data_IF_205468332647
#
_entry.id   IF_205468332647
#
_cell.length_a   1.000
_cell.length_b   1.000
_cell.length_c   1.000
_cell.angle_alpha   90.00
_cell.angle_beta   90.00
_cell.angle_gamma   90.00
#
_symmetry.space_group_name_H-M   'P 1'
#
loop_
_entity.id
_entity.type
_entity.pdbx_description
1 polymer ?
#
# COMPACT_ATOMS: atom_id res chain seq x y z
N UNK A 1 -21.29 2.02 -1.02
CA UNK A 1 -22.34 3.08 -0.40
C UNK A 1 -21.57 2.97 0.84
N UNK A 2 -21.23 4.55 1.92
CA UNK A 2 -21.27 4.60 3.37
C UNK A 2 -21.85 3.87 3.90
N UNK A 3 -23.39 3.90 3.89
CA UNK A 3 -24.00 2.61 4.80
C UNK A 3 -24.05 1.43 4.59
N UNK A 4 -23.15 1.06 3.87
CA UNK A 4 -22.72 -0.59 3.66
C UNK A 4 -21.55 -1.07 4.39
N UNK A 5 -20.60 0.10 4.17
CA UNK A 5 -19.65 0.01 5.15
C UNK A 5 -19.44 0.31 6.42
N UNK A 6 -20.34 1.02 6.96
CA UNK A 6 -20.91 0.97 8.57
C UNK A 6 -21.27 0.16 8.44
N UNK A 7 -22.02 -0.84 8.30
CA UNK A 7 -23.00 -1.95 8.65
C UNK A 7 -21.94 -3.40 8.71
N UNK A 8 -20.69 -3.50 7.51
CA UNK A 8 -20.27 -4.06 7.99
C UNK A 8 -18.48 -3.97 8.53
N UNK A 9 -18.07 -2.82 8.16
CA UNK A 9 -16.75 -2.42 9.14
C UNK A 9 -16.91 -1.24 9.54
N UNK A 10 -17.64 -0.94 10.78
CA UNK A 10 -18.07 -0.12 11.92
C UNK A 10 -16.97 0.35 12.53
N UNK A 11 -15.97 1.59 12.77
CA UNK A 11 -15.17 1.81 13.46
C UNK A 11 -15.39 2.18 14.73
N UNK A 12 -15.59 1.82 16.18
CA UNK A 12 -16.14 2.61 16.95
C UNK A 12 -15.46 3.10 18.17
N UNK A 13 -15.48 4.13 18.34
CA UNK A 13 -14.77 5.02 18.91
C UNK A 13 -14.15 4.57 20.25
N UNK A 14 -13.12 4.64 20.50
CA UNK A 14 -12.59 3.74 21.45
C UNK A 14 -11.94 4.94 22.71
N UNK A 15 -10.87 4.64 24.00
CA UNK A 15 -10.39 5.59 24.66
C UNK A 15 -9.09 6.51 23.85
N UNK A 16 -8.72 5.71 22.70
CA UNK A 16 -7.46 6.26 21.79
C UNK A 16 -8.34 6.98 20.22
N UNK A 17 -9.70 6.86 20.34
CA UNK A 17 -10.27 7.21 18.98
C UNK A 17 -9.72 8.88 19.09
N UNK A 18 -9.83 9.64 17.55
CA UNK A 18 -9.83 11.12 17.53
C UNK A 18 -11.33 11.58 16.97
N UNK A 19 -12.34 10.45 17.26
CA UNK A 19 -13.83 10.60 16.54
C UNK A 19 -15.03 10.11 17.91
N UNK A 20 -15.37 10.75 18.03
CA UNK A 20 -16.76 10.46 18.74
C UNK A 20 -18.15 9.57 18.15
N UNK A 21 -18.30 9.50 16.95
CA UNK A 21 -19.49 8.98 15.95
C UNK A 21 -18.54 7.85 15.15
N UNK A 22 -19.48 6.78 15.09
CA UNK A 22 -19.05 5.48 14.29
C UNK A 22 -18.81 5.78 13.44
N UNK A 23 -18.02 5.58 12.91
CA UNK A 23 -17.45 6.42 10.99
C UNK A 23 -16.84 4.78 10.38
N UNK A 24 -17.14 4.80 9.31
CA UNK A 24 -17.00 3.53 7.96
C UNK A 24 -15.36 3.38 8.23
N UNK A 25 -14.62 2.51 8.04
CA UNK A 25 -13.54 1.79 8.34
C UNK A 25 -13.44 0.75 6.63
N UNK A 26 -12.32 0.54 5.97
CA UNK A 26 -12.13 -0.18 4.73
C UNK A 26 -12.95 0.47 3.47
N UNK A 27 -12.78 2.39 3.78
CA UNK A 27 -12.73 2.88 2.44
C UNK A 27 -11.56 2.48 2.01
N UNK A 28 -10.65 2.13 2.28
CA UNK A 28 -9.13 1.75 0.63
C UNK A 28 -10.16 0.88 0.09
N UNK A 29 -10.91 0.03 -0.06
CA UNK A 29 -11.34 -0.91 -0.85
C UNK A 29 -11.87 0.07 -2.50
N UNK A 30 -12.30 0.99 -2.04
CA UNK A 30 -12.72 1.78 -3.22
C UNK A 30 -11.66 2.20 -4.14
N UNK A 31 -10.66 2.66 -4.00
CA UNK A 31 -9.38 3.37 -5.16
C UNK A 31 -8.74 1.81 -5.21
N UNK A 32 -8.41 0.42 -4.47
CA UNK A 32 -7.90 -0.52 -4.94
C UNK A 32 -8.80 -1.15 -5.71
N UNK A 33 -10.14 -1.21 -6.14
CA UNK A 33 -11.04 -2.15 -7.06
C UNK A 33 -10.65 -1.27 -8.57
N UNK A 34 -10.66 0.19 -7.85
CA UNK A 34 -10.31 1.07 -9.10
C UNK A 34 -8.88 0.51 -9.75
N UNK A 35 -8.23 0.63 -9.53
CA UNK A 35 -6.73 0.52 -9.86
C UNK A 35 -6.82 -1.53 -10.30
N UNK A 36 -7.11 -2.41 -9.29
CA UNK A 36 -7.52 -3.60 -9.80
C UNK A 36 -8.24 -3.49 -11.17
N UNK A 37 -9.05 -2.88 -11.42
CA UNK A 37 -9.77 -2.83 -13.14
C UNK A 37 -8.94 -2.53 -13.92
N UNK A 38 -8.00 -1.20 -13.92
CA UNK A 38 -7.09 -0.90 -15.06
C UNK A 38 -5.73 -1.83 -14.95
N UNK A 39 -5.73 -2.44 -13.98
CA UNK A 39 -4.97 -3.94 -14.60
C UNK A 39 -4.84 -5.01 -15.36
N UNK A 40 -6.69 -4.64 -15.90
CA UNK A 40 -6.62 -5.54 -16.93
C UNK A 40 -6.57 -4.92 -17.99
N UNK A 41 -6.52 -3.94 -18.21
CA UNK A 41 -5.83 -2.91 -19.46
C UNK A 41 -3.76 -2.84 -19.56
N UNK A 42 -3.87 -2.59 -18.22
CA UNK A 42 -2.10 -2.60 -18.56
C UNK A 42 -1.49 -3.91 -18.11
N UNK A 43 -1.82 -4.31 -17.56
CA UNK A 43 -1.28 -5.81 -16.94
C UNK A 43 -0.13 -5.62 -15.86
N UNK A 44 -0.21 -4.59 -15.45
CA UNK A 44 1.16 -3.99 -13.97
C UNK A 44 0.93 -5.14 -12.74
N UNK A 45 1.99 -5.95 -13.23
CA UNK A 45 1.71 -6.95 -11.92
C UNK A 45 2.37 -6.53 -10.72
N UNK A 46 2.55 -5.00 -10.69
CA UNK A 46 2.84 -4.60 -9.15
C UNK A 46 1.59 -4.20 -8.25
N UNK A 47 0.41 -3.86 -9.03
CA UNK A 47 -1.19 -3.39 -8.62
C UNK A 47 -1.36 -4.98 -8.55
N UNK A 48 -1.42 -6.33 -9.05
CA UNK A 48 -1.55 -7.56 -8.33
C UNK A 48 -0.74 -7.68 -7.25
N UNK A 49 0.42 -7.84 -7.13
CA UNK A 49 0.60 -8.39 -5.69
C UNK A 49 0.62 -7.29 -4.46
N UNK A 50 0.14 -5.74 -5.38
CA UNK A 50 -0.18 -5.38 -3.76
C UNK A 50 -2.22 -5.71 -3.87
N UNK A 51 -2.69 -5.47 -4.50
CA UNK A 51 -4.22 -6.23 -4.30
C UNK A 51 -4.13 -7.37 -3.84
N UNK A 52 -2.94 -8.91 -3.67
CA UNK A 52 -3.72 -9.87 -3.09
C UNK A 52 -2.95 -9.39 -1.81
N UNK A 53 -1.91 -8.59 -1.38
CA UNK A 53 -1.48 -8.02 -0.08
C UNK A 53 -2.70 -7.30 0.87
N UNK A 54 -3.66 -6.53 -0.18
CA UNK A 54 -4.46 -5.34 0.44
C UNK A 54 -5.69 -6.51 1.07
N UNK A 55 -5.98 -7.72 0.23
CA UNK A 55 -6.94 -8.97 0.82
C UNK A 55 -6.54 -9.43 2.32
N UNK A 56 -5.61 -9.76 2.77
CA UNK A 56 -4.71 -10.45 3.21
C UNK A 56 -5.23 -9.13 4.47
N UNK A 57 -5.03 -7.88 4.59
CA UNK A 57 -5.25 -6.80 4.98
C UNK A 57 -6.66 -6.59 5.61
N UNK A 58 -7.30 -6.81 4.52
CA UNK A 58 -8.82 -6.61 4.16
C UNK A 58 -9.65 -8.03 5.91
N UNK A 59 -8.56 -9.33 5.78
CA UNK A 59 -9.08 -10.34 6.16
C UNK A 59 -8.87 -9.81 7.60
N UNK A 60 -7.76 -9.33 8.17
CA UNK A 60 -7.38 -8.43 9.19
C UNK A 60 -8.07 -7.92 10.06
N UNK A 61 -8.45 -6.48 9.29
CA UNK A 61 -9.61 -5.96 9.59
C UNK A 61 -10.82 -6.22 10.51
N UNK A 62 -11.10 -7.44 9.39
CA UNK A 62 -12.33 -8.58 10.28
C UNK A 62 -12.16 -8.89 10.96
N UNK A 63 -11.02 -9.95 10.79
CA UNK A 63 -10.98 -11.10 12.09
C UNK A 63 -9.20 -11.16 13.05
N UNK A 64 -9.17 -9.96 13.52
CA UNK A 64 -7.64 -9.44 13.71
C UNK A 64 -6.79 -11.02 13.93
N UNK A 65 -6.15 -11.22 12.80
CA UNK A 65 -5.08 -12.35 12.48
C UNK A 65 -3.49 -12.03 13.63
N UNK A 66 -3.16 -13.03 13.99
CA UNK A 66 -1.99 -12.96 14.15
C UNK A 66 -1.23 -11.46 13.81
N UNK A 67 -0.30 -10.95 14.85
CA UNK A 67 0.89 -9.85 14.41
C UNK A 67 1.77 -10.55 12.80
N UNK A 68 2.02 -12.43 13.73
CA UNK A 68 2.99 -13.13 13.21
C UNK A 68 2.63 -13.36 11.73
N UNK A 69 1.35 -13.83 11.11
CA UNK A 69 1.04 -13.68 10.10
C UNK A 69 1.11 -12.53 9.29
N UNK A 70 0.45 -11.02 9.58
CA UNK A 70 0.74 -10.08 9.19
C UNK A 70 2.16 -9.92 8.68
N UNK A 71 3.15 -9.78 9.46
CA UNK A 71 4.37 -9.77 9.40
C UNK A 71 5.32 -10.70 7.91
N UNK A 72 4.81 -11.68 8.06
CA UNK A 72 4.90 -12.65 7.03
C UNK A 72 4.19 -12.01 5.76
N UNK A 73 3.04 -11.88 6.04
CA UNK A 73 2.36 -11.93 4.19
C UNK A 73 3.35 -10.07 4.09
N UNK A 74 3.65 -9.26 4.70
CA UNK A 74 4.34 -8.03 4.11
C UNK A 74 5.89 -8.51 3.91
N UNK A 75 6.80 -9.45 3.87
CA UNK A 75 7.93 -9.64 3.86
C UNK A 75 7.49 -10.88 2.37
N UNK A 76 6.60 -11.47 2.62
CA UNK A 76 6.55 -11.98 0.97
C UNK A 76 5.81 -11.01 -0.21
N UNK A 77 4.82 -10.14 0.17
CA UNK A 77 4.93 -9.00 -0.84
C UNK A 77 6.36 -8.26 -1.27
N UNK A 78 7.05 -7.92 0.08
CA UNK A 78 8.36 -6.99 -0.49
C UNK A 78 8.71 -7.84 -1.39
N UNK A 79 9.33 -9.07 -1.32
CA UNK A 79 10.04 -10.09 -1.75
C UNK A 79 9.41 -9.96 -3.42
N UNK A 80 8.31 -10.49 -3.10
CA UNK A 80 7.73 -10.49 -4.68
C UNK A 80 7.92 -9.21 -5.66
N UNK A 81 7.59 -8.30 -4.67
CA UNK A 81 7.63 -6.90 -5.58
C UNK A 81 9.35 -6.38 -6.01
N UNK A 82 10.09 -7.28 -5.11
CA UNK A 82 11.47 -6.97 -5.20
C UNK A 82 11.82 -8.07 -6.67
N UNK A 83 11.15 -9.00 -6.68
CA UNK A 83 11.73 -9.82 -7.41
C UNK A 83 11.03 -9.59 -8.65
N UNK A 84 10.26 -8.68 -9.01
CA UNK A 84 9.50 -8.52 -9.81
C UNK A 84 10.37 -7.44 -10.68
N UNK A 85 11.30 -6.74 -9.90
CA UNK A 85 11.91 -4.92 -9.99
C UNK A 85 12.85 -5.34 -11.38
N UNK A 86 13.40 -4.22 -11.64
CA UNK A 86 14.17 -3.80 -12.49
C UNK A 86 15.70 -4.03 -11.78
N UNK A 87 15.54 -3.36 -10.49
CA UNK A 87 16.49 -3.48 -9.32
C UNK A 87 17.07 -5.11 -9.09
N UNK A 88 16.33 -5.81 -9.22
CA UNK A 88 16.66 -6.91 -8.66
C UNK A 88 17.06 -7.60 -10.17
N UNK A 89 16.56 -7.73 -11.32
CA UNK A 89 17.20 -8.14 -12.33
C UNK A 89 18.23 -7.71 -13.04
N UNK A 90 18.36 -6.35 -12.88
CA UNK A 90 19.98 -5.82 -13.38
C UNK A 90 21.04 -5.78 -12.72
N UNK A 91 20.37 -5.40 -11.29
CA UNK A 91 21.59 -5.60 -10.00
C UNK A 91 21.90 -6.51 -9.21
N UNK A 92 20.91 -6.75 -8.40
CA UNK A 92 20.72 -8.12 -7.48
C UNK A 92 21.31 -9.60 -8.31
N UNK A 93 20.85 -9.83 -9.00
CA UNK A 93 21.67 -11.07 -9.68
C UNK A 93 22.93 -10.84 -10.15
N UNK A 94 23.29 -9.74 -11.17
CA UNK A 94 24.67 -9.47 -10.91
C UNK A 94 25.68 -9.41 -9.88
N UNK A 95 25.36 -9.47 -8.50
CA UNK A 95 25.83 -9.02 -7.22
C UNK A 95 25.66 -10.97 -6.90
N UNK A 96 24.80 -11.38 -6.62
CA UNK A 96 24.92 -13.08 -6.37
C UNK A 96 26.29 -14.03 -7.32
N UNK A 97 26.09 -13.45 -8.69
CA UNK A 97 27.71 -13.95 -9.33
C UNK A 97 28.96 -13.36 -8.60
N UNK A 98 28.82 -12.30 -8.00
CA UNK A 98 30.09 -12.05 -7.30
C UNK A 98 30.26 -11.85 -6.52
N UNK A 99 28.98 -11.88 -5.38
CA UNK A 99 29.65 -12.02 -3.78
C UNK A 99 28.15 -12.20 -3.23
N UNK A 100 27.85 -13.61 -2.74
CA UNK A 100 26.80 -14.12 -1.68
C UNK A 100 26.74 -13.41 -0.93
N UNK A 101 27.41 -12.80 -0.29
CA UNK A 101 27.48 -12.34 1.02
C UNK A 101 26.72 -10.97 1.07
N UNK A 102 27.46 -10.35 0.04
CA UNK A 102 26.67 -8.44 -0.42
C UNK A 102 25.09 -8.47 -0.69
N UNK A 103 24.88 -9.86 -1.61
CA UNK A 103 23.51 -10.10 -2.20
C UNK A 103 22.71 -10.47 -1.11
N UNK A 104 22.99 -11.41 -0.21
CA UNK A 104 22.06 -11.70 1.16
C UNK A 104 22.11 -10.10 2.18
N UNK A 105 22.95 -9.40 2.43
CA UNK A 105 22.86 -8.34 2.96
C UNK A 105 22.21 -7.49 2.15
N UNK A 106 22.37 -7.12 1.12
CA UNK A 106 21.22 -6.04 0.67
C UNK A 106 19.72 -6.55 0.12
N UNK A 107 19.50 -7.88 0.20
CA UNK A 107 18.20 -8.72 0.11
C UNK A 107 17.47 -7.69 1.20
N UNK A 108 18.00 -8.43 2.50
CA UNK A 108 17.81 -7.85 3.82
C UNK A 108 17.32 -6.66 4.35
N UNK A 109 18.42 -6.17 4.01
CA UNK A 109 18.34 -4.50 4.10
C UNK A 109 17.22 -4.41 3.16
N UNK A 110 16.95 -4.76 1.53
CA UNK A 110 15.66 -4.12 0.89
C UNK A 110 14.47 -4.69 1.39
N UNK A 111 14.23 -5.54 1.82
CA UNK A 111 13.11 -6.17 2.83
C UNK A 111 12.71 -6.06 3.72
N UNK A 112 13.99 -5.96 4.74
CA UNK A 112 13.40 -4.89 5.85
C UNK A 112 12.99 -3.61 5.76
N UNK A 113 13.49 -2.72 5.14
CA UNK A 113 13.31 -1.04 4.31
C UNK A 113 11.80 -1.19 3.96
N UNK A 114 11.38 -1.94 3.18
CA UNK A 114 9.93 -2.10 2.21
C UNK A 114 8.72 -2.44 3.45
N UNK A 115 9.49 -3.65 3.97
CA UNK A 115 8.35 -3.90 5.39
C UNK A 115 7.65 -2.96 6.24
N UNK A 116 9.02 -2.02 6.65
CA UNK A 116 9.53 -0.55 7.15
C UNK A 116 8.30 0.21 6.89
N UNK A 117 8.19 0.60 5.70
CA UNK A 117 7.69 1.62 4.93
C UNK A 117 6.32 1.30 4.95
N UNK A 118 5.74 -0.17 4.97
CA UNK A 118 5.04 -0.71 4.79
C UNK A 118 3.72 -0.02 6.11
N UNK A 119 4.57 -0.58 7.52
CA UNK A 119 4.20 -0.38 8.82
C UNK A 119 4.35 1.54 8.80
N UNK A 120 4.84 1.77 8.49
CA UNK A 120 5.18 3.50 9.02
C UNK A 120 3.86 4.03 8.03
N UNK A 121 3.48 4.22 6.84
CA UNK A 121 2.54 4.31 6.12
C UNK A 121 1.68 3.78 6.90
N UNK A 122 1.03 2.80 7.48
CA UNK A 122 -0.62 2.26 8.06
C UNK A 122 -0.46 2.91 9.56
N UNK A 123 0.83 3.13 10.14
CA UNK A 123 0.91 4.03 11.38
C UNK A 123 0.60 4.91 11.39
N UNK A 124 0.80 5.77 10.28
CA UNK A 124 0.13 7.44 9.50
C UNK A 124 -0.66 7.28 9.66
N UNK A 125 -1.96 6.71 9.48
CA UNK A 125 -3.20 6.44 9.09
C UNK A 125 -3.93 6.49 10.20
N UNK A 126 -3.58 7.07 11.40
CA UNK A 126 -4.85 7.63 12.74
C UNK A 126 -4.61 9.13 12.77
N UNK A 127 -4.33 9.59 11.36
CA UNK A 127 -4.78 11.16 11.27
C UNK A 127 -5.11 11.60 9.89
N UNK A 128 -6.64 11.92 9.98
CA UNK A 128 -7.48 12.43 8.81
C UNK A 128 -6.88 12.82 7.93
N UNK A 129 -6.73 12.32 6.43
CA UNK A 129 -6.16 13.08 5.07
C UNK A 129 -4.73 12.67 5.38
N UNK A 130 -3.97 12.61 6.28
CA UNK A 130 -2.43 12.63 6.49
C UNK A 130 -2.30 12.16 5.14
N UNK A 131 -2.34 10.39 5.26
CA UNK A 131 -1.79 9.12 4.50
C UNK A 131 -2.30 9.48 3.10
N UNK A 132 -3.74 9.50 2.81
CA UNK A 132 -4.13 9.91 1.36
C UNK A 132 -3.68 11.07 0.81
N UNK A 133 -3.25 12.19 1.61
CA UNK A 133 -2.59 13.73 1.04
C UNK A 133 -1.47 13.17 0.54
N UNK A 134 -0.35 12.83 1.43
CA UNK A 134 1.00 12.51 1.69
C UNK A 134 1.26 11.22 -0.21
N UNK A 135 0.61 10.53 -0.04
CA UNK A 135 0.50 9.52 -1.30
C UNK A 135 -0.01 10.03 -2.28
N UNK A 136 -0.80 11.13 -2.32
CA UNK A 136 -1.47 11.40 -3.49
C UNK A 136 0.01 12.44 -4.15
N UNK A 137 0.71 12.94 -3.12
CA UNK A 137 1.44 13.52 -3.68
C UNK A 137 2.70 13.33 -4.07
N UNK A 138 3.04 11.84 -3.80
CA UNK A 138 4.21 10.60 -4.21
C UNK A 138 3.69 10.22 -5.14
N UNK A 139 2.16 9.61 -5.89
CA UNK A 139 2.06 9.25 -6.79
C UNK A 139 1.88 10.40 -8.06
N UNK A 140 1.38 11.87 -7.64
CA UNK A 140 1.78 12.68 -8.86
C UNK A 140 3.01 12.94 -9.49
N UNK A 141 4.07 12.68 -8.28
CA UNK A 141 5.48 12.71 -8.40
C UNK A 141 6.05 11.86 -9.10
N UNK A 142 5.70 10.68 -8.65
CA UNK A 142 5.89 9.56 -9.60
C UNK A 142 5.39 9.27 -10.96
N UNK A 143 4.26 9.45 -11.41
CA UNK A 143 4.07 9.79 -12.17
C UNK A 143 4.31 10.54 -13.42
N UNK A 144 4.71 12.03 -12.93
CA UNK A 144 5.54 13.40 -13.42
C UNK A 144 6.81 12.60 -13.70
N UNK A 145 7.78 12.69 -12.81
CA UNK A 145 9.43 12.05 -13.10
C UNK A 145 9.56 10.91 -13.30
N UNK A 146 8.74 10.07 -13.10
CA UNK A 146 9.24 8.69 -13.26
C UNK A 146 8.05 7.76 -14.98
N UNK A 147 7.81 8.91 -15.54
CA UNK A 147 6.39 8.00 -16.25
C UNK A 147 5.46 7.13 -16.36
N UNK A 148 5.72 6.85 -14.68
CA UNK A 148 4.49 5.45 -14.28
C UNK A 148 2.85 5.84 -14.66
N UNK A 149 2.59 5.59 -15.92
CA UNK A 149 1.21 6.46 -16.70
C UNK A 149 0.40 5.20 -15.45
N UNK A 150 0.66 4.01 -15.26
CA UNK A 150 0.07 2.97 -14.70
C UNK A 150 -0.59 3.58 -13.19
N UNK A 151 -0.50 4.71 -12.64
CA UNK A 151 -0.64 5.03 -11.42
C UNK A 151 -1.82 6.22 -11.89
N UNK A 152 -1.88 6.42 -12.68
CA UNK A 152 -2.86 7.46 -13.02
C UNK A 152 -4.44 6.96 -12.30
N UNK A 153 -4.81 6.17 -12.64
CA UNK A 153 -6.26 5.49 -11.93
C UNK A 153 -6.18 5.66 -10.55
N UNK A 154 -5.28 4.73 -9.84
CA UNK A 154 -4.90 5.01 -8.92
C UNK A 154 -5.21 6.18 -7.88
N UNK A 155 -4.39 7.53 -8.77
CA UNK A 155 -3.95 8.67 -8.28
C UNK A 155 -5.66 9.55 -7.99
N UNK A 156 -5.99 9.05 -9.51
CA UNK A 156 -7.42 9.78 -9.44
C UNK A 156 -8.81 8.84 -7.94
N UNK A 157 -8.47 7.85 -8.26
CA UNK A 157 -9.46 7.31 -7.32
C UNK A 157 -9.11 7.48 -5.58
N UNK A 158 -8.21 7.82 -5.49
CA UNK A 158 -7.11 7.80 -4.50
C UNK A 158 -7.57 9.29 -3.80
N UNK A 159 -7.41 10.48 -5.43
CA UNK A 159 -7.71 11.80 -4.76
C UNK A 159 -9.69 12.00 -4.32
N UNK A 160 -10.28 11.15 -5.21
CA UNK A 160 -11.87 10.84 -4.90
C UNK A 160 -12.07 10.75 -3.55
N UNK A 161 -11.24 9.48 -2.95
CA UNK A 161 -11.61 8.93 -1.50
C UNK A 161 -10.63 10.09 -0.90
N UNK A 162 -9.61 11.05 -0.87
CA UNK A 162 -9.01 12.03 -0.33
C UNK A 162 -10.36 12.89 0.54
N UNK A 163 -11.12 13.37 -0.43
CA UNK A 163 -12.32 14.81 -0.34
C UNK A 163 -13.20 13.71 1.36
N UNK A 164 -13.17 12.62 1.12
CA UNK A 164 -13.89 12.10 2.02
C UNK A 164 -13.55 11.52 3.22
N UNK A 165 -12.45 11.17 3.37
CA UNK A 165 -11.33 11.35 4.23
C UNK A 165 -10.89 12.95 4.97
N UNK A 166 -10.26 13.83 4.22
CA UNK A 166 -10.41 15.14 4.97
C UNK A 166 -11.00 15.29 5.74
N UNK A 167 -10.22 15.90 6.85
CA UNK A 167 -10.74 16.68 7.97
C UNK A 167 -12.11 17.56 8.12
N UNK A 168 -12.97 17.36 8.48
CA UNK A 168 -13.23 16.04 9.52
C UNK A 168 -13.54 14.66 9.17
N UNK A 169 -12.83 13.92 8.80
CA UNK A 169 -13.24 13.12 7.83
C UNK A 169 -14.78 12.16 7.99
N UNK A 170 -15.47 11.62 7.03
CA UNK A 170 -16.20 10.52 6.73
C UNK A 170 -16.46 9.34 6.61
N UNK A 171 -14.68 9.17 6.54
CA UNK A 171 -14.52 7.98 5.85
C UNK A 171 -13.33 7.71 5.96
N UNK A 172 -12.82 6.49 6.61
CA UNK A 172 -11.16 5.77 6.87
C UNK A 172 -11.16 4.52 6.26
N UNK A 173 -9.84 4.38 5.56
CA UNK A 173 -9.06 3.87 4.65
C UNK A 173 -9.37 2.67 5.04
N UNK A 174 -8.72 2.56 6.22
CA UNK A 174 -8.72 1.55 7.25
C UNK A 174 -6.89 0.26 6.71
N UNK A 175 -6.78 -0.38 7.76
CA UNK A 175 -6.05 -1.44 7.27
C UNK A 175 -5.36 -1.78 5.84
N UNK A 176 -6.78 -2.16 5.62
CA UNK A 176 -6.57 -2.44 4.00
C UNK A 176 -5.59 -1.28 3.15
N UNK A 177 -6.80 -0.20 2.95
CA UNK A 177 -6.03 0.84 2.26
C UNK A 177 -4.77 1.55 2.46
N UNK A 178 -4.44 1.74 3.74
CA UNK A 178 -3.36 2.25 3.86
C UNK A 178 -1.58 1.17 3.50
N UNK A 179 -1.72 -0.32 3.96
CA UNK A 179 -0.75 -1.35 3.80
C UNK A 179 -0.85 -1.20 1.83
N UNK A 180 -2.14 -1.32 2.07
CA UNK A 180 -2.23 -1.49 -0.08
C UNK A 180 -1.27 0.14 -0.76
N UNK A 181 -1.24 1.73 -0.22
CA UNK A 181 -0.61 2.27 -0.67
C UNK A 181 1.00 2.52 -0.32
N UNK A 182 0.92 1.55 1.08
CA UNK A 182 2.80 1.48 1.55
C UNK A 182 3.24 0.42 0.43
N UNK A 183 2.41 -0.74 0.27
CA UNK A 183 3.09 -1.74 -1.09
C UNK A 183 3.11 -1.30 -2.36
N UNK A 184 2.32 0.21 -2.59
CA UNK A 184 2.64 0.55 -4.24
C UNK A 184 3.79 1.71 -3.86
N UNK A 185 3.93 2.63 -2.79
CA UNK A 185 5.11 3.15 -2.72
C UNK A 185 6.31 2.52 -2.25
N UNK A 186 6.52 1.06 -2.03
CA UNK A 186 7.81 0.21 -2.02
C UNK A 186 7.59 -0.30 -3.67
N UNK A 187 6.42 -0.84 -4.18
CA UNK A 187 6.65 -0.80 -5.57
C UNK A 187 7.67 0.40 -6.70
N UNK A 188 6.95 1.52 -6.51
CA UNK A 188 7.77 2.49 -6.93
C UNK A 188 9.17 2.72 -6.55
N UNK A 189 9.57 2.31 -5.75
CA UNK A 189 10.94 2.59 -5.71
C UNK A 189 11.78 1.41 -5.92
N UNK A 190 11.09 0.40 -5.92
CA UNK A 190 12.22 -0.76 -6.79
C UNK A 190 11.94 -0.78 -8.04
N UNK A 191 11.03 -0.43 -8.67
CA UNK A 191 10.66 -0.20 -9.71
C UNK A 191 11.58 0.92 -10.91
N UNK A 192 11.92 1.68 -10.03
CA UNK A 192 12.79 3.14 -11.00
C UNK A 192 14.07 3.17 -10.49
N UNK A 193 14.80 2.44 -9.96
CA UNK A 193 16.27 2.28 -10.49
C UNK A 193 16.94 2.25 -11.26
N UNK A 194 16.35 2.54 -12.25
CA UNK A 194 17.08 2.97 -13.44
C UNK A 194 18.30 4.02 -13.65
N UNK A 195 19.06 3.01 -13.92
CA UNK A 195 20.86 3.77 -14.11
C UNK A 195 21.23 3.86 -15.84
#
# INVERSE_FOLDING_TARGET
SLPFLKKYFPDKPNRRSSHNVIKARAGGISFILVSLLFFLVDKNYEILICFIFAMVSLIDDKFNISSLFRYISQVLVVLLLLANSILYKNFLLTLLDFNLFLFISLLFLLTFSGTAIINFINFMDGIDGLVSGSMLVILITAFYLLGLNWLIPLTASLFAFFIWNWYPSKLFMGDVGSTFLGAIFVAILFSNLKY
#
